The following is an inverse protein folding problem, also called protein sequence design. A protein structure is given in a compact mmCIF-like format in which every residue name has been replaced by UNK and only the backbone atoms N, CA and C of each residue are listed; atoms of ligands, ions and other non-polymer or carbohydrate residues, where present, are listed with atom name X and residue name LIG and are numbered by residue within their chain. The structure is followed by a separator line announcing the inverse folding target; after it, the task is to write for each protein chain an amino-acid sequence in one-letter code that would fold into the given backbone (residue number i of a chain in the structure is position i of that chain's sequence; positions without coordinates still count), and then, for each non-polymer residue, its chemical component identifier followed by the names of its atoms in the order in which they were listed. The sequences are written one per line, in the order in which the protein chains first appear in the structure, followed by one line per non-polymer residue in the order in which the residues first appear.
data_IF_278486777865
#
_entry.id   IF_278486777865
#
_cell.length_a   1.000
_cell.length_b   1.000
_cell.length_c   1.000
_cell.angle_alpha   90.00
_cell.angle_beta   90.00
_cell.angle_gamma   90.00
#
_symmetry.space_group_name_H-M   'P 1'
#
loop_
_entity.id
_entity.type
_entity.pdbx_description
1 polymer ?
#
# COMPACT_ATOMS: atom_id res chain seq x y z
N UNK A 1 -16.08 19.92 4.93
CA UNK A 1 -15.74 18.90 5.95
C UNK A 1 -14.30 18.64 5.08
N UNK A 2 -13.11 19.07 5.43
CA UNK A 2 -12.04 18.43 4.57
C UNK A 2 -11.72 16.95 4.16
N UNK A 3 -11.11 16.77 3.01
CA UNK A 3 -11.85 15.66 2.78
C UNK A 3 -10.80 14.26 3.53
N UNK A 4 -11.08 13.37 3.37
CA UNK A 4 -9.73 11.88 4.08
C UNK A 4 -9.28 12.01 2.74
N UNK A 5 -7.81 11.99 3.32
CA UNK A 5 -6.81 11.59 2.90
C UNK A 5 -6.17 9.84 3.01
N UNK A 6 -6.28 9.23 3.67
CA UNK A 6 -6.60 8.22 4.16
C UNK A 6 -6.91 7.02 3.07
N UNK A 7 -6.33 6.24 2.52
CA UNK A 7 -6.58 5.30 1.74
C UNK A 7 -4.73 4.19 1.59
N UNK A 8 -5.66 2.82 1.36
CA UNK A 8 -4.75 2.30 1.26
C UNK A 8 -4.12 2.06 -0.86
N UNK A 9 -2.77 1.98 -1.07
CA UNK A 9 -2.37 2.01 -2.33
C UNK A 9 -3.02 1.13 -3.08
N UNK A 10 -3.25 -0.19 -3.07
CA UNK A 10 -3.66 -1.40 -3.64
C UNK A 10 -4.91 -1.62 -3.19
N UNK A 11 -5.61 -2.42 -4.74
CA UNK A 11 -7.19 -2.37 -4.50
C UNK A 11 -7.12 -3.64 -3.35
N UNK A 12 -6.96 -4.97 -3.33
CA UNK A 12 -6.77 -5.90 -2.27
C UNK A 12 -6.78 -4.97 -0.62
N UNK A 13 -7.62 -5.55 0.01
CA UNK A 13 -7.93 -4.78 1.98
C UNK A 13 -6.57 -5.36 2.24
N UNK A 14 -5.86 -6.69 1.86
CA UNK A 14 -5.00 -6.48 2.88
C UNK A 14 -3.88 -7.49 1.84
N UNK A 15 -2.23 -7.43 2.42
CA UNK A 15 -1.51 -8.46 1.66
C UNK A 15 -1.81 -9.74 1.57
N UNK A 16 -1.04 -10.48 0.31
CA UNK A 16 -1.06 -11.84 0.27
C UNK A 16 -0.47 -12.23 1.30
N UNK A 17 -0.21 -13.99 1.84
CA UNK A 17 0.86 -14.49 2.21
C UNK A 17 2.55 -14.81 1.66
N UNK A 18 3.29 -14.53 2.13
CA UNK A 18 4.71 -14.75 1.39
C UNK A 18 4.55 -13.63 0.64
N UNK A 19 4.15 -12.00 0.56
CA UNK A 19 4.20 -11.00 -0.10
C UNK A 19 5.23 -10.24 1.26
N UNK A 20 6.40 -9.70 0.63
CA UNK A 20 7.31 -8.44 1.25
C UNK A 20 6.67 -7.30 1.08
N UNK A 21 6.25 -6.49 2.19
CA UNK A 21 5.37 -5.47 2.16
C UNK A 21 5.89 -4.16 3.18
N UNK A 22 5.98 -3.17 2.93
CA UNK A 22 6.79 -2.06 3.34
C UNK A 22 6.17 -1.96 4.85
N UNK A 23 7.13 -1.74 6.48
CA UNK A 23 6.47 -1.63 6.95
C UNK A 23 6.97 -0.51 7.61
N UNK A 24 6.33 0.06 8.96
CA UNK A 24 6.59 0.92 10.16
C UNK A 24 6.72 0.81 11.34
N UNK A 25 7.79 0.75 12.31
CA UNK A 25 7.45 0.63 13.65
C UNK A 25 6.83 1.53 14.16
N UNK A 26 5.89 0.71 15.29
CA UNK A 26 4.63 2.21 15.97
C UNK A 26 5.77 1.79 17.01
N UNK A 27 4.98 0.77 17.68
CA UNK A 27 6.83 0.34 19.00
C UNK A 27 6.83 -1.14 19.14
N UNK A 28 7.82 -1.24 20.57
CA UNK A 28 8.00 -2.37 20.58
C UNK A 28 7.45 -3.03 22.44
N UNK A 29 7.29 -4.25 22.12
CA UNK A 29 6.15 -4.81 23.22
C UNK A 29 7.18 -6.16 23.63
N UNK A 30 6.82 -6.81 24.96
CA UNK A 30 7.56 -8.14 25.42
C UNK A 30 7.58 -9.01 24.19
N UNK A 31 6.55 -9.51 23.52
CA UNK A 31 6.69 -10.65 22.51
C UNK A 31 6.97 -10.19 21.32
N UNK A 32 7.69 -8.55 21.30
CA UNK A 32 7.46 -8.43 19.53
C UNK A 32 7.25 -7.09 19.23
N UNK A 33 7.32 -6.79 17.83
CA UNK A 33 7.50 -5.27 17.52
C UNK A 33 5.75 -5.16 16.69
N UNK A 34 5.17 -3.75 17.27
CA UNK A 34 3.87 -3.62 16.58
C UNK A 34 4.04 -2.59 15.46
N UNK A 35 3.70 -2.61 14.26
CA UNK A 35 3.90 -2.33 13.01
C UNK A 35 2.91 -1.83 12.70
N UNK A 36 3.07 -0.86 11.34
CA UNK A 36 2.21 -0.80 10.70
C UNK A 36 2.30 -0.53 9.12
N UNK A 37 1.42 -1.59 8.27
CA UNK A 37 1.49 -1.70 6.63
C UNK A 37 1.40 0.35 6.37
N UNK A 38 2.21 0.11 6.00
CA UNK A 38 2.28 1.94 5.07
C UNK A 38 1.34 1.59 3.71
N UNK A 39 1.45 0.78 2.68
CA UNK A 39 1.04 0.21 1.60
C UNK A 39 -0.84 0.38 1.74
N UNK A 40 -0.61 -0.66 2.77
CA UNK A 40 -2.11 -0.92 3.25
C UNK A 40 -3.01 -0.13 4.54
N UNK A 41 -3.01 1.23 4.51
CA UNK A 41 -3.65 2.55 4.79
C UNK A 41 -3.33 1.86 6.35
N UNK A 42 -2.23 1.65 6.82
CA UNK A 42 -1.33 1.66 8.49
C UNK A 42 -2.09 0.33 9.40
N UNK A 43 -2.60 -0.41 8.50
CA UNK A 43 -3.17 -1.70 8.85
C UNK A 43 -1.99 -2.54 9.87
N UNK A 44 -2.81 -2.70 11.08
CA UNK A 44 -1.75 -3.06 12.05
C UNK A 44 -0.87 -4.37 12.19
N UNK A 45 0.46 -4.24 12.45
CA UNK A 45 1.05 -5.90 11.84
C UNK A 45 1.74 -6.20 13.08
N UNK A 46 2.48 -7.67 13.36
CA UNK A 46 2.66 -7.92 14.75
C UNK A 46 4.32 -8.75 13.85
N UNK A 47 5.48 -8.17 14.39
CA UNK A 47 6.60 -9.08 14.44
C UNK A 47 7.13 -9.72 15.37
N UNK A 48 6.88 -11.01 15.48
CA UNK A 48 7.64 -11.71 16.94
C UNK A 48 9.04 -11.62 17.14
N UNK A 49 9.58 -12.21 18.03
CA UNK A 49 10.90 -11.39 18.16
C UNK A 49 11.74 -13.04 17.78
N UNK A 50 11.26 -13.75 17.92
CA UNK A 50 11.46 -15.30 16.88
C UNK A 50 11.64 -15.39 15.58
N UNK A 51 11.25 -14.02 14.73
CA UNK A 51 10.48 -13.49 13.39
C UNK A 51 11.63 -12.59 13.10
N UNK A 52 12.34 -11.44 13.91
CA UNK A 52 13.05 -10.35 13.84
C UNK A 52 14.29 -10.93 13.24
N UNK A 53 15.51 -12.34 13.66
CA UNK A 53 16.70 -12.56 13.29
C UNK A 53 16.78 -13.87 13.94
N UNK A 54 17.48 -14.58 12.80
CA UNK A 54 18.16 -16.27 12.96
C UNK A 54 19.42 -16.34 13.75
N UNK A 55 19.59 -15.28 14.42
CA UNK A 55 20.44 -15.26 15.64
C UNK A 55 20.03 -15.18 16.84
N UNK A 56 20.84 -15.43 17.92
CA UNK A 56 20.73 -15.20 19.38
C UNK A 56 20.39 -13.42 19.74
N UNK A 57 19.67 -13.19 20.16
CA UNK A 57 19.67 -11.52 19.97
C UNK A 57 20.36 -10.76 21.16
N UNK A 58 21.15 -10.04 21.17
CA UNK A 58 21.71 -8.98 22.01
C UNK A 58 20.93 -7.99 22.66
N UNK A 59 20.34 -7.00 21.87
CA UNK A 59 19.69 -6.16 22.26
C UNK A 59 18.54 -6.24 20.45
N UNK A 60 17.50 -5.77 21.11
CA UNK A 60 16.05 -5.97 20.20
C UNK A 60 16.31 -4.09 19.60
N UNK A 61 16.93 -3.13 20.10
CA UNK A 61 16.80 -1.92 19.94
C UNK A 61 18.03 -1.52 18.51
N UNK A 62 18.86 -2.86 18.64
CA UNK A 62 19.84 -3.13 17.11
C UNK A 62 18.83 -3.30 15.84
N UNK A 63 18.03 -4.75 16.70
CA UNK A 63 17.24 -4.87 15.20
C UNK A 63 16.27 -4.16 14.83
N UNK A 64 15.58 -3.18 15.47
CA UNK A 64 14.58 -2.69 15.06
C UNK A 64 14.28 -1.28 15.97
N UNK A 65 13.99 -0.27 15.17
CA UNK A 65 14.03 1.17 16.10
C UNK A 65 12.17 1.35 15.40
N UNK A 66 11.89 2.30 16.85
CA UNK A 66 10.58 2.83 16.34
C UNK A 66 10.76 4.10 15.17
N UNK A 67 9.73 4.09 14.20
CA UNK A 67 9.72 5.26 13.24
C UNK A 67 10.48 4.54 12.24
N UNK A 68 11.52 3.26 12.45
CA UNK A 68 12.20 3.05 11.09
C UNK A 68 10.91 2.35 10.03
N UNK A 69 11.18 2.44 8.90
CA UNK A 69 10.41 1.87 8.10
C UNK A 69 11.46 0.41 7.29
N UNK A 70 11.30 -0.85 6.87
CA UNK A 70 11.73 -1.94 6.82
C UNK A 70 10.88 -2.77 5.85
N UNK A 71 11.14 -3.64 5.05
CA UNK A 71 10.63 -4.26 4.31
C UNK A 71 10.47 -5.72 5.43
N UNK A 72 8.91 -6.65 5.35
CA UNK A 72 9.08 -7.51 6.14
C UNK A 72 7.57 -8.40 5.32
N UNK A 73 8.30 -9.84 5.50
CA UNK A 73 7.27 -10.81 4.63
C UNK A 73 5.83 -11.04 5.45
N UNK A 74 5.05 -11.22 5.09
CA UNK A 74 3.86 -11.34 5.18
C UNK A 74 3.61 -13.38 5.96
N UNK A 75 3.62 -13.60 7.28
CA UNK A 75 3.25 -14.83 6.91
C UNK A 75 1.97 -15.34 7.04
N UNK A 76 0.94 -14.34 7.81
CA UNK A 76 -0.46 -15.18 8.21
C UNK A 76 -1.31 -13.21 8.06
N UNK A 77 -2.58 -13.77 7.35
CA UNK A 77 -3.51 -12.80 7.48
C UNK A 77 -5.07 -12.84 8.26
N UNK A 78 -4.96 -12.72 9.31
CA UNK A 78 -6.11 -13.03 9.69
C UNK A 78 -7.19 -11.64 9.35
N UNK A 79 -8.23 -12.21 8.57
CA UNK A 79 -9.13 -11.24 7.42
C UNK A 79 -10.40 -10.59 8.51
N UNK A 80 -10.90 -11.03 9.63
CA UNK A 80 -12.17 -10.92 10.36
C UNK A 80 -11.30 -10.14 11.68
N UNK A 81 -10.23 -10.14 12.36
CA UNK A 81 -9.75 -9.49 13.22
C UNK A 81 -8.93 -8.10 12.55
N UNK A 82 -8.17 -8.01 11.62
CA UNK A 82 -7.75 -7.51 10.77
C UNK A 82 -6.09 -7.47 11.38
N UNK A 83 -5.89 -8.63 11.69
CA UNK A 83 -4.21 -8.65 11.81
C UNK A 83 -3.43 -9.52 11.31
N UNK A 84 -2.36 -8.67 11.05
CA UNK A 84 -1.45 -9.58 10.24
C UNK A 84 0.04 -9.81 11.36
N UNK A 85 0.07 -11.51 10.62
CA UNK A 85 1.89 -11.90 11.42
C UNK A 85 2.83 -11.66 10.21
N UNK A 86 4.05 -11.03 10.53
CA UNK A 86 5.19 -10.51 9.81
C UNK A 86 6.52 -11.03 10.35
N UNK A 87 7.22 -11.42 9.48
CA UNK A 87 8.70 -11.85 9.58
C UNK A 87 9.92 -11.35 8.68
N UNK A 88 10.87 -10.28 9.21
CA UNK A 88 11.80 -9.86 8.73
C UNK A 88 12.75 -10.66 8.25
N UNK A 89 13.15 -11.99 9.52
CA UNK A 89 14.16 -12.90 8.53
C UNK A 89 13.81 -13.87 7.38
N UNK A 90 12.54 -13.67 7.13
CA UNK A 90 12.39 -14.36 5.65
C UNK A 90 12.16 -13.94 4.98
N UNK A 91 12.54 -12.38 4.58
CA UNK A 91 13.12 -11.41 3.59
C UNK A 91 14.27 -11.71 2.71
N UNK A 92 14.23 -12.01 1.88
CA UNK A 92 15.99 -12.61 1.42
C UNK A 92 15.81 -10.77 1.26
N UNK A 93 17.72 -10.32 0.44
CA UNK A 93 18.22 -9.16 0.05
C UNK A 93 17.30 -8.48 -1.22
N UNK A 94 17.26 -9.79 -2.08
CA UNK A 94 16.48 -9.35 -3.46
C UNK A 94 14.76 -9.15 -3.28
N UNK A 95 14.05 -9.75 -2.69
CA UNK A 95 13.07 -9.44 -2.44
C UNK A 95 12.65 -7.75 -1.57
N UNK A 96 13.52 -7.86 -0.97
CA UNK A 96 13.88 -6.46 -0.05
C UNK A 96 14.13 -5.16 -1.10
N UNK A 97 14.79 -5.41 -2.09
CA UNK A 97 15.20 -4.38 -2.87
C UNK A 97 14.15 -4.56 -3.59
N UNK A 98 13.51 -5.14 -4.30
CA UNK A 98 11.89 -5.19 -5.05
C UNK A 98 11.18 -4.56 -3.88
N UNK A 99 10.92 -4.77 -2.70
CA UNK A 99 9.81 -4.23 -2.54
C UNK A 99 9.90 -2.75 -2.12
N UNK A 100 11.59 -2.10 -1.71
CA UNK A 100 11.62 -1.34 -1.57
C UNK A 100 11.34 0.06 -3.18
N UNK A 101 11.69 -0.63 -4.20
CA UNK A 101 11.72 -0.23 -5.39
C UNK A 101 10.28 0.05 -5.65
N UNK A 102 9.26 -1.13 -5.12
CA UNK A 102 7.57 -1.23 -5.11
C UNK A 102 6.95 -0.05 -4.79
N UNK A 103 7.38 0.26 -3.39
CA UNK A 103 7.03 1.02 -2.19
C UNK A 103 7.26 2.37 -2.65
N UNK A 104 8.35 2.58 -3.25
CA UNK A 104 8.61 3.99 -3.47
C UNK A 104 8.06 4.40 -4.91
N UNK A 105 7.75 3.87 -5.59
CA UNK A 105 6.82 3.88 -6.93
C UNK A 105 5.70 3.98 -6.26
N UNK A 106 4.85 3.25 -5.59
CA UNK A 106 3.30 3.72 -5.32
C UNK A 106 3.31 4.53 -4.25
N UNK A 107 4.33 5.07 -2.97
CA UNK A 107 4.65 6.12 -2.61
C UNK A 107 4.10 7.73 -3.57
N UNK A 108 4.54 7.19 -4.68
CA UNK A 108 4.87 8.38 -5.53
C UNK A 108 3.80 8.95 -6.10
N UNK A 109 3.09 7.70 -6.64
CA UNK A 109 1.65 7.65 -7.04
C UNK A 109 0.76 7.77 -6.21
N UNK A 110 0.63 7.67 -4.92
CA UNK A 110 0.09 7.98 -3.64
C UNK A 110 0.39 9.50 -3.23
N UNK A 111 0.96 9.86 -3.36
CA UNK A 111 1.59 11.31 -2.78
C UNK A 111 1.00 12.04 -4.32
N UNK A 112 0.68 11.99 -5.73
CA UNK A 112 -0.20 12.47 -6.42
C UNK A 112 -1.25 12.32 -6.15
N UNK A 113 -2.07 11.16 -5.91
CA UNK A 113 -2.95 10.81 -5.59
C UNK A 113 -3.63 12.07 -4.46
N UNK A 114 -2.90 11.72 -3.39
CA UNK A 114 -3.37 12.67 -1.97
C UNK A 114 -3.58 14.19 -3.06
N UNK A 115 -2.40 14.75 -3.97
CA UNK A 115 -2.70 16.18 -3.68
C UNK A 115 -3.69 16.48 -4.69
N UNK A 116 -4.08 15.86 -5.79
CA UNK A 116 -5.36 16.03 -6.30
C UNK A 116 -6.38 15.64 -5.79
N UNK A 117 -6.63 14.83 -4.81
CA UNK A 117 -7.92 14.67 -3.82
C UNK A 117 -8.17 16.13 -2.71
N UNK A 118 -7.19 16.52 -2.30
CA UNK A 118 -6.50 17.78 -1.83
C UNK A 118 -7.32 19.07 -2.33
N UNK A 119 -6.95 19.28 -3.47
CA UNK A 119 -6.91 19.94 -4.50
C UNK A 119 -8.18 20.31 -5.14
N UNK A 120 -8.73 19.16 -5.57
CA UNK A 120 -10.08 19.09 -5.83
C UNK A 120 -11.18 18.92 -4.22
N UNK A 121 -10.68 18.73 -3.82
CA UNK A 121 -11.82 18.69 -2.03
C UNK A 121 -12.59 17.51 -1.92
N UNK A 122 -11.62 16.38 -2.80
CA UNK A 122 -12.86 15.40 -2.34
C UNK A 122 -11.75 13.97 -1.96
N UNK A 123 -12.71 12.73 -1.51
CA UNK A 123 -11.90 11.88 -0.81
C UNK A 123 -10.60 11.14 -1.42
N UNK A 124 -9.86 10.41 -0.64
CA UNK A 124 -8.76 10.12 -1.90
C UNK A 124 -9.09 8.57 -2.13
N UNK A 125 -9.84 7.53 -1.15
CA UNK A 125 -10.36 6.41 -1.83
C UNK A 125 -10.87 6.56 -2.85
N UNK A 126 -12.62 7.34 -3.20
CA UNK A 126 -13.13 7.40 -4.54
C UNK A 126 -12.04 7.61 -5.92
N UNK A 127 -10.89 8.41 -5.45
CA UNK A 127 -10.57 8.68 -6.94
C UNK A 127 -9.30 7.38 -6.65
N UNK A 128 -9.03 6.55 -6.02
CA UNK A 128 -8.48 5.52 -6.51
C UNK A 128 -9.12 4.40 -6.85
N UNK A 129 -10.40 3.94 -6.62
CA UNK A 129 -11.35 3.41 -7.19
C UNK A 129 -11.29 4.08 -8.63
N UNK A 130 -11.74 5.44 -9.01
CA UNK A 130 -11.70 5.41 -10.64
C UNK A 130 -10.40 5.18 -11.48
N UNK A 131 -9.67 5.81 -10.46
CA UNK A 131 -8.24 6.18 -11.23
C UNK A 131 -7.18 4.66 -10.88
N UNK A 132 -6.88 4.79 -9.54
CA UNK A 132 -5.61 4.01 -9.05
C UNK A 132 -5.45 2.70 -9.14
N UNK A 133 -6.78 1.91 -9.31
CA UNK A 133 -6.99 0.65 -8.64
C UNK A 133 -7.02 0.09 -10.49
N UNK A 134 -8.29 0.69 -11.57
CA UNK A 134 -7.75 0.29 -12.61
C UNK A 134 -6.38 0.82 -13.53
N UNK A 135 -5.69 1.24 -13.26
CA UNK A 135 -4.52 1.70 -13.72
C UNK A 135 -3.23 0.51 -13.43
N UNK A 136 -3.64 0.09 -11.71
CA UNK A 136 -2.89 -1.03 -11.55
C UNK A 136 -3.23 -2.43 -11.96
N UNK A 137 -4.46 -2.26 -12.20
CA UNK A 137 -5.05 -3.88 -12.98
C UNK A 137 -4.40 -3.88 -14.63
N UNK A 138 -4.61 -2.74 -15.23
CA UNK A 138 -4.42 -2.34 -16.53
C UNK A 138 -2.80 -2.37 -16.88
N UNK A 139 -2.01 -1.72 -16.28
CA UNK A 139 -0.56 -1.55 -16.74
C UNK A 139 0.12 -2.24 -15.81
N UNK A 140 0.06 -3.30 -14.74
CA UNK A 140 0.65 -4.06 -13.63
C UNK A 140 0.74 -3.34 -12.30
N UNK A 141 1.39 -1.69 -12.24
CA UNK A 141 1.84 -0.69 -11.70
C UNK A 141 1.05 0.66 -12.26
N UNK A 142 0.43 1.35 -11.09
CA UNK A 142 0.24 2.99 -11.12
C UNK A 142 1.28 3.46 -12.02
N UNK A 143 2.24 3.14 -11.22
CA UNK A 143 3.14 4.46 -11.58
C UNK A 143 4.01 3.94 -13.65
N UNK A 144 3.88 3.22 -14.25
CA UNK A 144 3.87 2.79 -15.46
C UNK A 144 3.03 3.81 -16.38
N UNK A 145 1.78 3.92 -15.72
CA UNK A 145 0.62 4.22 -16.39
C UNK A 145 0.90 5.86 -16.09
N UNK A 146 1.32 6.31 -14.93
CA UNK A 146 1.50 7.63 -14.98
C UNK A 146 2.72 8.24 -15.76
N UNK A 147 4.49 7.29 -15.51
CA UNK A 147 5.03 7.67 -16.95
C UNK A 147 4.64 7.94 -18.24
N UNK A 148 3.53 6.74 -18.58
CA UNK A 148 3.13 7.17 -20.00
C UNK A 148 2.38 8.56 -19.89
N UNK A 149 1.53 8.74 -19.17
CA UNK A 149 1.11 10.12 -18.69
C UNK A 149 1.67 10.83 -19.37
N UNK A 150 2.72 11.18 -19.20
CA UNK A 150 3.90 12.39 -19.56
C UNK A 150 4.18 12.37 -20.77
N UNK A 151 4.13 11.59 -21.93
CA UNK A 151 4.73 10.94 -22.94
C UNK A 151 3.25 10.97 -24.31
N UNK A 152 2.00 10.53 -23.55
CA UNK A 152 1.10 9.70 -24.35
C UNK A 152 -0.62 9.80 -23.51
N UNK A 153 -0.85 11.25 -23.16
CA UNK A 153 -1.85 11.45 -22.18
C UNK A 153 -3.15 10.03 -22.53
N UNK A 154 -3.43 10.56 -23.79
CA UNK A 154 -5.00 9.97 -24.03
C UNK A 154 -4.75 8.43 -24.60
N UNK A 155 -3.82 7.93 -24.30
CA UNK A 155 -3.44 6.56 -24.30
C UNK A 155 -3.63 5.88 -23.01
N UNK A 156 -4.20 6.46 -22.20
CA UNK A 156 -4.39 6.30 -20.81
C UNK A 156 -5.68 6.89 -20.17
N UNK A 157 -6.20 8.16 -20.63
CA UNK A 157 -7.03 9.18 -20.32
C UNK A 157 -8.43 8.05 -20.75
N UNK A 158 -7.94 8.01 -21.99
CA UNK A 158 -8.94 7.19 -23.43
C UNK A 158 -9.78 6.24 -22.33
N UNK A 159 -8.87 5.61 -21.58
CA UNK A 159 -9.24 4.28 -20.98
C UNK A 159 -10.23 4.31 -19.73
N UNK A 160 -10.08 5.59 -19.01
CA UNK A 160 -10.56 5.49 -17.74
C UNK A 160 -11.98 6.49 -17.74
N UNK A 161 -12.13 6.85 -18.62
CA UNK A 161 -13.23 7.50 -19.20
C UNK A 161 -14.33 6.71 -19.18
N UNK A 162 -15.32 5.88 -18.30
CA UNK A 162 -16.69 5.48 -18.11
C UNK A 162 -17.31 6.37 -18.89
N UNK A 163 -18.41 5.91 -19.99
CA UNK A 163 -19.26 6.75 -20.09
C UNK A 163 -20.45 6.85 -19.16
N UNK A 164 -20.68 8.29 -18.71
CA UNK A 164 -21.44 8.92 -17.91
C UNK A 164 -22.85 7.87 -18.37
N UNK A 165 -23.54 6.82 -18.22
CA UNK A 165 -24.77 6.52 -18.71
C UNK A 165 -25.71 7.74 -17.97
N UNK A 166 -25.95 8.61 -18.68
CA UNK A 166 -27.04 9.89 -18.22
C UNK A 166 -28.01 9.15 -18.47
N UNK A 167 -28.75 8.50 -17.60
CA UNK A 167 -30.16 8.27 -17.07
C UNK A 167 -30.78 9.27 -17.41
N UNK A 168 -31.19 9.64 -18.88
CA UNK A 168 -32.38 10.52 -19.23
C UNK A 168 -33.52 10.32 -17.90
N UNK A 169 -34.04 11.38 -17.66
CA UNK A 169 -35.59 11.57 -16.81
C UNK A 169 -36.17 10.17 -17.25
N UNK A 170 -36.35 9.92 -18.35
CA UNK A 170 -37.42 8.99 -18.70
C UNK A 170 -37.11 7.12 -18.42
N UNK A 171 -35.76 6.99 -17.36
CA UNK A 171 -35.63 5.49 -16.62
C UNK A 171 -36.01 4.61 -17.86
N UNK A 172 -35.60 4.36 -19.55
CA UNK A 172 -35.42 3.35 -20.34
C UNK A 172 -34.26 3.02 -20.89
N UNK A 173 -33.72 2.22 -20.81
CA UNK A 173 -32.18 2.05 -21.43
C UNK A 173 -32.22 2.07 -22.97
#
# INVERSE_FOLDING_TARGET
MPPNLECRMYEPRFPEVDAAVMIQVKHIADMGAYVSLLEYNNIEGMILFSELSRRRIRSISSLIKVGRQEPSMVLRVDRDKGYIDLSKRRVSEEEAATCEDRYNKSKLVHSIMRHAADTLGVDLEPLYQRIGWPLYRRYGHAFEAFKLIVTDPDAVLDVLTYEETVVGPDGVE
#
